data_IF_435560504992
#
_entry.id   IF_435560504992
#
_cell.length_a   1.000
_cell.length_b   1.000
_cell.length_c   1.000
_cell.angle_alpha   90.00
_cell.angle_beta   90.00
_cell.angle_gamma   90.00
#
_symmetry.space_group_name_H-M   'P 1'
#
loop_
_entity.id
_entity.type
_entity.pdbx_description
1 polymer ?
#
# COMPACT_ATOMS: atom_id res chain seq x y z
N UNK A 1 -14.10 15.32 21.19
CA UNK A 1 -13.29 16.00 20.24
C UNK A 1 -12.61 14.81 19.29
N UNK A 2 -13.42 14.12 19.13
CA UNK A 2 -12.45 12.56 19.33
C UNK A 2 -12.98 11.85 17.95
N UNK A 3 -12.27 12.68 16.76
CA UNK A 3 -12.23 11.53 15.93
C UNK A 3 -10.84 10.65 15.47
N UNK A 4 -11.44 9.08 15.64
CA UNK A 4 -10.91 7.91 16.25
C UNK A 4 -10.24 7.34 14.69
N UNK A 5 -9.15 7.10 14.15
CA UNK A 5 -8.49 7.43 12.51
C UNK A 5 -8.37 5.64 13.34
N UNK A 6 -9.46 4.54 12.72
CA UNK A 6 -8.94 2.78 12.97
C UNK A 6 -8.11 2.41 11.62
N UNK A 7 -7.76 1.24 11.63
CA UNK A 7 -6.82 0.34 11.01
C UNK A 7 -7.42 -0.79 10.51
N UNK A 8 -8.15 -0.95 9.15
CA UNK A 8 -9.02 -2.11 8.62
C UNK A 8 -7.94 -3.40 8.35
N UNK A 9 -8.68 -4.43 8.29
CA UNK A 9 -7.42 -5.90 8.38
C UNK A 9 -6.55 -5.74 6.80
N UNK A 10 -7.40 -4.85 6.13
CA UNK A 10 -6.79 -5.06 4.88
C UNK A 10 -5.56 -3.29 4.78
N UNK A 11 -5.63 -2.42 5.88
CA UNK A 11 -4.01 -1.87 6.19
C UNK A 11 -5.02 -0.08 5.73
N UNK A 12 -6.04 -0.21 5.52
CA UNK A 12 -6.83 1.07 4.44
C UNK A 12 -7.63 1.38 5.99
N UNK A 13 -7.20 2.85 6.05
CA UNK A 13 -7.28 3.91 7.36
C UNK A 13 -8.65 4.41 7.05
N UNK A 14 -9.50 3.93 7.95
CA UNK A 14 -10.91 4.38 7.90
C UNK A 14 -12.05 5.19 9.00
N UNK A 15 -12.27 5.97 9.02
CA UNK A 15 -13.12 6.44 10.28
C UNK A 15 -14.66 5.98 10.32
N UNK A 16 -15.32 6.41 10.93
CA UNK A 16 -16.86 5.91 11.44
C UNK A 16 -17.76 7.05 10.72
N UNK A 17 -18.30 6.93 9.98
CA UNK A 17 -19.44 8.01 9.83
C UNK A 17 -19.99 8.64 11.12
N UNK A 18 -20.89 7.82 11.72
CA UNK A 18 -20.96 8.21 13.03
C UNK A 18 -20.33 9.76 13.99
N UNK A 19 -18.90 8.79 14.11
CA UNK A 19 -17.84 9.69 14.58
C UNK A 19 -17.32 11.31 13.66
N UNK A 20 -17.65 11.02 12.22
CA UNK A 20 -17.15 12.41 11.53
C UNK A 20 -18.38 12.85 11.68
N UNK A 21 -19.62 12.59 11.48
CA UNK A 21 -20.97 12.97 11.74
C UNK A 21 -21.18 14.31 13.68
N UNK A 22 -20.80 13.56 14.06
CA UNK A 22 -20.37 14.25 15.45
C UNK A 22 -19.33 14.77 16.02
N UNK A 23 -18.74 14.71 14.99
CA UNK A 23 -17.10 15.81 14.93
C UNK A 23 -17.44 17.03 14.43
N UNK A 24 -18.31 16.87 12.94
CA UNK A 24 -19.00 18.15 12.66
C UNK A 24 -19.71 18.85 13.04
N UNK A 25 -20.36 18.08 14.44
CA UNK A 25 -21.30 18.95 15.11
C UNK A 25 -22.83 19.03 14.53
N UNK A 26 -22.70 18.01 13.54
CA UNK A 26 -24.09 17.71 13.05
C UNK A 26 -25.25 17.51 14.21
N UNK A 27 -26.41 17.63 14.23
CA UNK A 27 -27.68 16.65 15.16
C UNK A 27 -27.82 15.15 14.64
N UNK A 28 -27.88 14.89 15.95
CA UNK A 28 -27.84 12.85 15.46
C UNK A 28 -28.81 12.47 14.48
N UNK A 29 -30.32 12.73 15.18
CA UNK A 29 -31.39 12.82 14.42
C UNK A 29 -31.31 12.70 12.92
N UNK A 30 -30.04 13.65 12.22
CA UNK A 30 -29.78 13.77 10.97
C UNK A 30 -29.01 12.81 10.45
N UNK A 31 -28.24 11.54 11.15
CA UNK A 31 -27.05 11.25 10.71
C UNK A 31 -27.50 10.07 9.29
N UNK A 32 -28.32 9.39 9.27
CA UNK A 32 -28.83 8.64 8.17
C UNK A 32 -29.00 9.71 7.02
N UNK A 33 -29.66 10.81 6.96
CA UNK A 33 -29.94 11.48 5.94
C UNK A 33 -28.73 12.03 5.19
N UNK A 34 -27.77 12.59 6.21
CA UNK A 34 -26.54 13.24 5.66
C UNK A 34 -26.00 11.97 5.44
N UNK A 35 -25.38 10.80 5.94
CA UNK A 35 -24.78 10.15 4.82
C UNK A 35 -25.12 9.76 3.85
N UNK A 36 -26.51 8.96 3.67
CA UNK A 36 -26.83 9.43 1.92
C UNK A 36 -26.74 10.17 1.32
N UNK A 37 -26.60 11.65 1.87
CA UNK A 37 -26.66 12.63 0.89
C UNK A 37 -24.77 12.84 0.91
N UNK A 38 -24.37 12.35 1.46
CA UNK A 38 -23.06 12.37 1.44
C UNK A 38 -22.12 11.09 0.77
N UNK A 39 -22.61 10.04 0.38
CA UNK A 39 -22.28 8.63 -0.54
C UNK A 39 -23.37 9.04 -1.72
N UNK A 40 -24.12 9.96 -1.84
CA UNK A 40 -24.30 10.36 -3.12
C UNK A 40 -24.03 11.53 -3.96
N UNK A 41 -23.14 12.55 -3.19
CA UNK A 41 -22.37 13.59 -3.64
C UNK A 41 -21.31 13.08 -4.37
N UNK A 42 -21.11 14.99 -5.02
CA UNK A 42 -19.72 14.41 -6.39
C UNK A 42 -18.80 15.00 -5.46
N UNK A 43 -17.61 14.59 -5.33
CA UNK A 43 -16.30 15.21 -4.80
C UNK A 43 -15.21 15.01 -5.67
N UNK A 44 -14.10 15.86 -5.58
CA UNK A 44 -13.20 15.89 -6.52
C UNK A 44 -11.96 14.71 -5.84
N UNK A 45 -11.84 13.87 -5.59
CA UNK A 45 -10.66 12.92 -5.65
C UNK A 45 -9.86 12.97 -6.14
N UNK A 46 -8.74 12.15 -5.70
CA UNK A 46 -7.34 12.30 -6.22
C UNK A 46 -7.14 11.41 -7.54
N UNK A 47 -8.05 10.84 -8.03
CA UNK A 47 -8.62 10.13 -9.82
C UNK A 47 -9.33 11.02 -10.59
N UNK A 48 -10.00 11.66 -9.67
CA UNK A 48 -11.14 12.37 -10.36
C UNK A 48 -12.35 13.37 -9.92
N UNK A 49 -12.78 13.80 -10.63
CA UNK A 49 -14.28 14.06 -10.53
C UNK A 49 -15.47 13.19 -10.36
N UNK A 50 -15.61 12.43 -9.69
CA UNK A 50 -16.75 11.36 -9.24
C UNK A 50 -17.92 10.96 -7.86
N UNK A 51 -18.53 10.43 -7.41
CA UNK A 51 -19.35 9.42 -6.54
C UNK A 51 -18.38 9.06 -6.30
N UNK A 52 -18.64 8.75 -4.32
CA UNK A 52 -18.08 7.73 -3.94
C UNK A 52 -18.19 6.57 -3.81
N UNK A 53 -17.22 5.50 -4.17
CA UNK A 53 -18.05 3.98 -4.36
C UNK A 53 -17.04 3.02 -3.21
N UNK A 54 -17.95 2.27 -3.09
CA UNK A 54 -18.45 1.39 -2.20
C UNK A 54 -17.82 0.04 -2.38
N UNK A 55 -16.92 -0.29 -0.95
CA UNK A 55 -15.55 -0.76 -0.86
C UNK A 55 -14.39 -0.40 -1.34
N UNK A 56 -14.15 1.00 -1.61
CA UNK A 56 -12.90 1.66 -2.07
C UNK A 56 -12.91 3.12 -1.22
N UNK A 57 -14.39 3.87 -0.89
CA UNK A 57 -14.47 5.16 -0.43
C UNK A 57 -14.67 4.83 1.07
N UNK A 58 -16.19 3.52 0.42
CA UNK A 58 -16.82 3.68 2.10
C UNK A 58 -17.30 2.66 2.31
N UNK A 59 -17.33 1.61 3.40
CA UNK A 59 -18.01 0.30 3.72
C UNK A 59 -18.80 0.21 4.57
N UNK A 60 -20.39 -0.34 4.33
CA UNK A 60 -20.77 -0.98 5.43
C UNK A 60 -20.53 -1.52 6.50
N UNK A 61 -20.87 -1.28 8.11
CA UNK A 61 -20.68 -2.07 8.75
C UNK A 61 -21.55 -3.20 9.09
N UNK A 62 -20.53 -4.68 9.13
CA UNK A 62 -21.62 -5.90 9.45
C UNK A 62 -22.58 -6.61 10.58
N UNK A 63 -22.16 -5.37 11.47
CA UNK A 63 -22.31 -5.51 12.93
C UNK A 63 -24.08 -4.96 13.02
N UNK A 64 -24.30 -4.30 11.63
CA UNK A 64 -25.86 -3.63 12.26
C UNK A 64 -26.98 -4.66 11.18
N UNK A 65 -26.99 -6.00 12.19
CA UNK A 65 -28.09 -6.78 11.76
C UNK A 65 -29.68 -5.87 12.30
N UNK A 66 -29.87 -5.50 13.31
CA UNK A 66 -31.31 -5.36 14.11
C UNK A 66 -31.26 -3.67 14.39
N UNK A 67 -30.37 -3.30 13.87
CA UNK A 67 -30.54 -1.27 14.19
C UNK A 67 -30.95 -0.71 12.86
N UNK A 68 -32.40 0.11 12.69
CA UNK A 68 -32.62 1.29 11.89
C UNK A 68 -31.31 2.13 11.23
N UNK A 69 -30.46 2.09 12.27
CA UNK A 69 -29.73 3.09 11.70
C UNK A 69 -28.23 2.37 11.49
N UNK A 70 -28.27 2.74 9.93
CA UNK A 70 -26.69 2.06 9.76
C UNK A 70 -25.58 3.47 9.41
N UNK A 71 -24.29 1.64 10.03
CA UNK A 71 -22.79 2.25 10.60
C UNK A 71 -22.19 2.29 9.33
N UNK A 72 -21.40 3.43 8.85
CA UNK A 72 -20.58 3.43 7.68
C UNK A 72 -18.86 3.72 8.17
N UNK A 73 -18.02 3.00 7.34
CA UNK A 73 -16.92 3.29 7.64
C UNK A 73 -16.22 4.27 6.45
N UNK A 74 -15.89 5.17 6.38
CA UNK A 74 -14.99 6.40 5.33
C UNK A 74 -13.72 5.98 5.70
N UNK A 75 -12.98 6.04 4.31
CA UNK A 75 -11.30 5.99 4.47
C UNK A 75 -11.46 7.98 4.10
N UNK A 76 -10.18 8.29 4.47
CA UNK A 76 -9.33 9.46 5.35
C UNK A 76 -9.78 10.76 4.09
N UNK A 77 -9.75 10.00 2.52
CA UNK A 77 -9.66 11.08 1.33
C UNK A 77 -11.26 11.34 1.66
N UNK A 78 -12.28 10.40 1.49
CA UNK A 78 -14.44 10.54 1.54
C UNK A 78 -14.26 11.41 3.17
N UNK A 79 -14.01 11.73 4.03
CA UNK A 79 -14.08 11.73 4.97
C UNK A 79 -13.22 12.95 4.96
N UNK A 80 -12.46 13.94 4.80
CA UNK A 80 -11.94 14.71 4.89
C UNK A 80 -12.89 15.59 3.34
N UNK A 81 -13.35 15.38 2.38
CA UNK A 81 -14.04 15.61 1.82
C UNK A 81 -15.26 15.86 1.54
N UNK A 82 -15.87 15.18 2.62
CA UNK A 82 -17.23 15.38 3.50
C UNK A 82 -16.99 16.54 4.60
N UNK A 83 -15.85 16.35 5.22
CA UNK A 83 -15.88 17.64 6.03
C UNK A 83 -15.52 19.23 5.34
N UNK A 84 -14.88 19.29 4.48
CA UNK A 84 -14.96 20.69 4.14
C UNK A 84 -16.32 20.69 2.49
N UNK A 85 -16.80 19.51 2.47
CA UNK A 85 -18.13 20.41 1.88
C UNK A 85 -19.19 20.20 2.99
N UNK A 86 -19.11 19.69 4.04
CA UNK A 86 -20.25 19.63 5.14
C UNK A 86 -20.40 21.34 5.17
N UNK A 87 -21.81 21.93 5.65
CA UNK A 87 -22.28 23.29 6.42
C UNK A 87 -21.50 22.82 8.00
N UNK A 88 -20.34 23.29 8.63
CA UNK A 88 -19.75 23.23 10.27
C UNK A 88 -19.05 24.16 10.42
N UNK A 89 -19.18 24.48 11.66
CA UNK A 89 -18.23 25.73 12.03
C UNK A 89 -16.94 25.30 12.24
N UNK A 90 -16.51 23.98 12.81
CA UNK A 90 -15.75 22.90 13.12
C UNK A 90 -14.69 22.06 11.45
N UNK A 91 -15.72 22.94 10.54
CA UNK A 91 -15.22 21.67 9.13
C UNK A 91 -13.38 21.90 8.55
N UNK A 92 -13.15 22.84 8.79
CA UNK A 92 -11.49 23.23 8.76
C UNK A 92 -10.71 22.42 9.50
N UNK A 93 -11.16 22.58 10.73
CA UNK A 93 -9.95 22.03 11.86
C UNK A 93 -10.20 20.64 11.77
N UNK A 94 -11.49 19.58 11.41
CA UNK A 94 -11.27 18.38 11.06
C UNK A 94 -10.93 17.93 9.78
N UNK A 95 -11.22 18.82 8.64
CA UNK A 95 -10.33 18.55 7.01
C UNK A 95 -9.11 18.55 7.73
N UNK A 96 -8.12 19.73 8.25
CA UNK A 96 -7.11 20.10 8.36
C UNK A 96 -6.32 18.50 9.29
N UNK A 97 -7.29 17.87 10.36
CA UNK A 97 -6.33 16.57 11.61
C UNK A 97 -6.59 15.79 10.06
N UNK A 98 -7.72 15.55 9.85
CA UNK A 98 -7.81 14.29 8.15
C UNK A 98 -6.23 14.28 7.25
N UNK A 99 -6.27 15.67 7.42
CA UNK A 99 -5.06 16.22 5.82
C UNK A 99 -3.27 15.73 6.64
N UNK A 100 -3.25 16.21 7.65
CA UNK A 100 -2.16 16.15 7.73
C UNK A 100 -2.18 14.06 8.33
N UNK A 101 -3.36 13.11 9.16
CA UNK A 101 -3.13 12.19 8.95
C UNK A 101 -3.17 11.64 7.24
N UNK A 102 -3.79 12.28 6.58
CA UNK A 102 -3.40 11.69 5.14
C UNK A 102 -2.19 11.69 4.71
N UNK A 103 -1.40 12.79 4.52
CA UNK A 103 -0.14 13.57 4.26
C UNK A 103 1.05 12.96 4.90
N UNK A 104 0.81 11.97 6.32
CA UNK A 104 1.61 11.24 7.20
C UNK A 104 1.93 10.06 6.56
N UNK A 105 0.45 9.70 5.65
CA UNK A 105 0.30 7.89 5.26
C UNK A 105 -0.09 8.47 3.76
N UNK A 106 0.51 8.87 2.49
CA UNK A 106 -0.61 9.37 1.28
C UNK A 106 -0.89 7.34 1.02
N UNK A 107 -2.43 7.67 0.49
CA UNK A 107 -2.99 5.88 0.18
C UNK A 107 -2.36 5.92 -1.48
N UNK A 108 -1.94 7.26 -1.89
CA UNK A 108 -1.97 7.48 -3.43
C UNK A 108 -0.42 8.36 -3.42
N UNK A 109 -0.22 7.78 -5.08
CA UNK A 109 1.81 7.93 -5.09
C UNK A 109 1.80 9.32 -5.77
N UNK A 110 1.92 10.39 -4.76
CA UNK A 110 2.05 11.67 -5.84
C UNK A 110 3.86 11.99 -5.05
N UNK A 111 4.59 12.16 -6.21
CA UNK A 111 5.99 12.27 -6.37
C UNK A 111 6.58 13.38 -6.50
N UNK A 112 7.37 14.01 -5.76
CA UNK A 112 8.34 15.16 -6.35
C UNK A 112 8.98 15.01 -7.19
N UNK A 113 9.70 15.58 -7.91
CA UNK A 113 10.97 15.35 -9.16
C UNK A 113 11.94 14.49 -8.47
N UNK A 114 12.20 14.82 -7.02
CA UNK A 114 13.37 14.20 -6.18
C UNK A 114 13.09 12.89 -5.83
N UNK A 115 11.88 13.10 -5.29
CA UNK A 115 11.45 11.54 -5.16
C UNK A 115 11.18 10.57 -5.70
N UNK A 116 11.03 11.25 -7.29
CA UNK A 116 11.01 9.82 -8.48
C UNK A 116 12.48 9.60 -8.50
N UNK A 117 13.50 10.68 -8.47
CA UNK A 117 14.62 9.94 -8.84
C UNK A 117 15.65 9.82 -7.44
N UNK A 118 14.90 9.59 -6.47
CA UNK A 118 15.21 8.65 -5.62
C UNK A 118 14.56 6.96 -5.75
N UNK A 119 13.54 7.06 -6.20
CA UNK A 119 12.89 5.66 -6.50
C UNK A 119 13.60 5.30 -7.57
N UNK A 120 14.17 6.03 -8.97
CA UNK A 120 14.89 5.46 -9.77
C UNK A 120 15.77 5.09 -9.72
N UNK A 121 16.30 5.51 -8.23
CA UNK A 121 18.16 5.01 -7.57
C UNK A 121 17.60 3.61 -6.98
N UNK A 122 16.49 3.42 -5.92
CA UNK A 122 16.18 2.25 -5.38
C UNK A 122 15.76 1.49 -6.58
N UNK A 123 14.96 1.49 -7.46
CA UNK A 123 14.80 0.88 -8.42
C UNK A 123 16.06 -0.07 -8.87
N UNK A 124 16.93 0.77 -9.42
CA UNK A 124 17.90 0.59 -9.81
C UNK A 124 19.27 -0.80 -8.81
N UNK A 125 19.11 -0.42 -7.31
CA UNK A 125 19.78 -1.15 -6.14
C UNK A 125 18.22 -2.00 -5.97
N UNK A 126 17.60 -2.25 -6.21
CA UNK A 126 16.99 -3.53 -6.31
C UNK A 126 17.04 -4.34 -7.25
N UNK A 127 17.48 -4.07 -8.27
CA UNK A 127 17.85 -5.42 -9.40
C UNK A 127 19.20 -6.67 -8.50
N UNK A 128 19.73 -5.55 -7.33
CA UNK A 128 20.55 -7.22 -6.27
C UNK A 128 19.48 -7.63 -5.65
N UNK A 129 19.48 -9.00 -5.37
CA UNK A 129 18.89 -10.02 -4.82
C UNK A 129 18.96 -9.42 -2.87
N UNK A 130 20.28 -8.99 -2.80
CA UNK A 130 20.66 -8.90 -1.89
C UNK A 130 19.64 -7.61 -1.16
N UNK A 131 19.19 -6.29 -1.86
CA UNK A 131 18.93 -5.32 -1.01
C UNK A 131 17.27 -6.07 -1.45
N UNK A 132 16.60 -7.10 -2.36
CA UNK A 132 15.03 -7.60 -2.28
C UNK A 132 15.45 -8.29 -0.86
N UNK A 133 16.04 -9.12 -0.51
CA UNK A 133 16.40 -10.07 0.58
C UNK A 133 16.05 -9.16 2.30
N UNK A 134 16.56 -7.73 2.02
CA UNK A 134 16.73 -7.06 3.26
C UNK A 134 15.63 -6.25 3.61
N UNK A 135 15.26 -6.05 2.10
CA UNK A 135 13.75 -5.10 1.86
C UNK A 135 12.92 -6.22 2.78
N UNK A 136 12.80 -7.78 2.24
CA UNK A 136 11.68 -8.62 2.89
C UNK A 136 11.75 -9.10 4.32
N UNK A 137 13.12 -8.78 4.89
CA UNK A 137 13.11 -8.85 6.11
C UNK A 137 12.95 -8.26 6.97
N UNK A 138 13.04 -6.63 6.35
CA UNK A 138 12.89 -5.79 7.48
C UNK A 138 11.15 -5.75 7.44
N UNK A 139 10.66 -5.97 6.45
CA UNK A 139 9.32 -6.19 6.28
C UNK A 139 8.81 -6.81 7.58
N UNK A 140 9.03 -8.20 7.28
CA UNK A 140 8.61 -9.25 8.63
C UNK A 140 9.02 -8.92 9.61
N UNK A 141 9.85 -8.26 10.30
CA UNK A 141 10.30 -7.61 11.34
C UNK A 141 8.92 -6.43 11.82
N UNK A 142 9.15 -5.87 11.03
CA UNK A 142 8.18 -4.90 10.83
C UNK A 142 6.73 -5.23 11.10
N UNK A 143 6.11 -6.44 10.55
CA UNK A 143 4.84 -7.44 10.82
C UNK A 143 5.42 -7.85 11.90
N UNK A 144 5.97 -8.78 12.08
CA UNK A 144 5.99 -9.26 13.77
C UNK A 144 6.20 -8.46 14.65
N UNK A 145 6.61 -7.01 14.91
CA UNK A 145 6.25 -6.27 15.65
C UNK A 145 4.93 -5.49 16.01
N UNK A 146 4.19 -5.56 14.80
CA UNK A 146 2.96 -5.40 14.98
C UNK A 146 1.86 -6.18 14.99
N UNK A 147 1.98 -7.67 15.12
CA UNK A 147 1.05 -9.23 14.91
C UNK A 147 1.33 -9.39 16.12
N UNK A 148 2.76 -9.62 16.70
CA UNK A 148 3.22 -10.60 17.37
C UNK A 148 3.39 -12.01 17.33
N UNK A 149 3.39 -12.03 16.10
CA UNK A 149 3.89 -13.60 15.38
C UNK A 149 3.62 -13.37 13.86
N UNK A 150 4.79 -14.05 13.56
CA UNK A 150 4.83 -14.20 12.57
C UNK A 150 4.23 -15.41 11.40
N UNK A 151 3.93 -16.21 12.04
CA UNK A 151 2.95 -17.42 11.50
C UNK A 151 2.50 -17.75 10.10
N UNK A 152 1.84 -16.19 10.37
CA UNK A 152 1.29 -15.78 9.17
C UNK A 152 1.56 -15.02 8.20
N UNK A 153 3.36 -14.91 7.69
CA UNK A 153 3.32 -14.25 7.56
C UNK A 153 3.67 -14.20 5.68
N UNK A 154 3.33 -15.49 5.42
CA UNK A 154 3.75 -16.31 4.04
C UNK A 154 2.35 -16.10 3.48
N UNK A 155 1.42 -16.14 4.04
CA UNK A 155 -0.50 -15.84 3.42
C UNK A 155 -0.14 -14.30 3.59
N UNK A 156 -0.03 -13.31 4.72
CA UNK A 156 -0.54 -11.85 4.31
C UNK A 156 0.82 -11.59 3.04
N UNK A 157 1.90 -11.63 3.04
CA UNK A 157 2.62 -11.44 1.72
C UNK A 157 2.57 -11.60 0.69
N UNK A 158 1.68 -13.07 0.48
CA UNK A 158 0.90 -13.00 -0.57
C UNK A 158 0.06 -12.60 -1.31
N UNK A 159 -0.85 -12.17 -0.13
CA UNK A 159 -1.97 -11.51 -0.24
C UNK A 159 -1.76 -10.04 -0.78
N UNK A 160 -0.83 -9.73 -0.16
CA UNK A 160 -0.84 -7.93 0.40
C UNK A 160 0.59 -7.67 -0.84
N UNK A 161 1.43 -8.39 -0.79
CA UNK A 161 2.64 -8.00 -1.56
C UNK A 161 2.92 -8.70 -2.95
N UNK A 162 2.78 -9.71 -3.26
CA UNK A 162 3.21 -10.48 -4.42
C UNK A 162 1.91 -10.28 -5.24
N UNK A 163 0.85 -10.92 -4.69
CA UNK A 163 -0.56 -11.22 -5.56
C UNK A 163 -0.60 -12.04 -6.04
N UNK A 164 0.27 -13.20 -6.43
CA UNK A 164 0.14 -14.18 -7.05
C UNK A 164 0.88 -15.36 -6.18
N UNK A 165 -0.10 -16.59 -6.45
CA UNK A 165 0.17 -17.71 -5.30
C UNK A 165 1.51 -18.43 -5.80
N UNK A 166 1.52 -19.63 -5.12
CA UNK A 166 2.86 -20.65 -5.87
C UNK A 166 2.38 -21.34 -6.70
N UNK A 167 1.12 -21.99 -6.42
CA UNK A 167 0.35 -22.51 -7.56
C UNK A 167 0.12 -22.18 -8.89
N UNK A 168 -0.19 -21.06 -8.91
CA UNK A 168 -0.55 -19.76 -10.53
C UNK A 168 0.67 -19.70 -10.96
N UNK A 169 2.31 -19.77 -10.38
CA UNK A 169 3.47 -19.14 -10.86
C UNK A 169 3.60 -20.24 -11.46
N UNK A 170 3.63 -21.97 -10.94
CA UNK A 170 3.60 -22.66 -11.24
C UNK A 170 2.90 -23.05 -12.74
N UNK A 171 1.96 -23.07 -12.86
CA UNK A 171 0.70 -22.84 -14.13
C UNK A 171 0.60 -21.93 -14.75
N UNK A 172 1.77 -21.10 -14.76
CA UNK A 172 1.84 -19.91 -15.71
C UNK A 172 3.15 -20.48 -16.10
N UNK A 173 4.44 -20.98 -15.47
CA UNK A 173 5.71 -21.43 -15.66
C UNK A 173 5.33 -22.68 -16.77
N UNK A 174 4.25 -23.64 -16.17
CA UNK A 174 4.13 -24.76 -17.33
C UNK A 174 3.52 -23.99 -18.57
N UNK A 175 2.49 -23.86 -18.48
CA UNK A 175 1.68 -22.93 -20.02
C UNK A 175 3.55 -22.43 -20.84
N UNK A 176 3.76 -22.22 -20.12
CA UNK A 176 4.85 -21.00 -21.15
C UNK A 176 6.38 -22.12 -21.21
N UNK A 177 6.49 -23.38 -20.84
CA UNK A 177 7.38 -24.26 -21.02
C UNK A 177 9.07 -24.21 -20.63
N UNK A 178 8.81 -23.01 -19.25
CA UNK A 178 9.88 -22.64 -18.26
C UNK A 178 10.18 -23.90 -17.28
N UNK A 179 11.17 -24.62 -17.52
CA UNK A 179 11.44 -25.58 -16.22
C UNK A 179 11.78 -25.19 -14.69
N UNK A 180 10.97 -25.84 -13.72
CA UNK A 180 11.24 -25.53 -12.22
C UNK A 180 11.68 -26.33 -11.35
N UNK A 181 11.67 -26.40 -10.48
CA UNK A 181 11.85 -27.43 -9.87
C UNK A 181 10.63 -27.40 -8.38
N UNK A 182 9.70 -27.90 -7.26
CA UNK A 182 8.85 -28.42 -7.00
C UNK A 182 9.35 -27.48 -5.43
N UNK A 183 10.83 -27.63 -5.30
CA UNK A 183 11.31 -27.07 -4.04
C UNK A 183 11.62 -25.39 -4.36
N UNK A 184 11.44 -24.99 -5.40
CA UNK A 184 11.81 -23.73 -5.61
C UNK A 184 10.60 -22.71 -4.94
N UNK A 185 11.30 -21.62 -3.98
CA UNK A 185 10.73 -20.67 -3.30
C UNK A 185 9.98 -19.70 -4.34
N UNK A 186 9.13 -19.24 -3.79
CA UNK A 186 8.40 -18.08 -4.52
C UNK A 186 8.83 -16.71 -5.39
N UNK A 187 10.36 -16.48 -4.81
CA UNK A 187 11.00 -15.78 -5.28
C UNK A 187 11.59 -16.49 -6.89
N UNK A 188 12.35 -17.38 -6.92
CA UNK A 188 12.72 -18.35 -7.53
C UNK A 188 12.28 -18.55 -8.55
N UNK A 189 10.92 -18.47 -8.32
CA UNK A 189 9.55 -19.07 -9.49
C UNK A 189 9.29 -17.39 -10.23
N UNK A 190 8.89 -16.59 -9.24
CA UNK A 190 9.11 -15.50 -9.52
C UNK A 190 9.91 -14.75 -10.75
N UNK A 191 11.37 -14.82 -10.64
CA UNK A 191 12.34 -14.53 -11.15
C UNK A 191 12.68 -15.20 -12.52
N UNK A 192 12.05 -16.46 -12.23
CA UNK A 192 12.20 -17.27 -13.63
C UNK A 192 10.72 -17.19 -14.41
N UNK A 193 9.71 -16.38 -14.13
CA UNK A 193 8.29 -15.75 -14.84
C UNK A 193 8.70 -14.76 -15.26
N UNK A 194 9.11 -13.58 -14.10
CA UNK A 194 9.16 -12.14 -14.78
C UNK A 194 10.14 -11.64 -13.84
N UNK A 195 11.44 -11.22 -13.69
CA UNK A 195 12.58 -11.00 -13.28
C UNK A 195 12.31 -9.29 -12.70
N UNK A 196 11.29 -8.28 -13.46
CA UNK A 196 11.21 -7.20 -13.56
C UNK A 196 10.11 -7.14 -11.46
N UNK A 197 9.21 -8.33 -11.72
CA UNK A 197 8.20 -8.55 -10.57
C UNK A 197 8.86 -8.87 -9.24
N UNK A 198 10.00 -9.44 -9.64
CA UNK A 198 11.28 -9.40 -7.78
C UNK A 198 11.61 -7.64 -7.37
N UNK A 199 11.58 -6.97 -8.67
CA UNK A 199 11.90 -5.30 -8.58
C UNK A 199 10.47 -5.13 -7.77
N UNK A 200 9.58 -4.89 -8.73
CA UNK A 200 8.20 -4.48 -7.81
C UNK A 200 7.99 -5.16 -6.79
N UNK A 201 8.22 -5.97 -5.59
CA UNK A 201 7.56 -6.92 -4.75
C UNK A 201 8.81 -6.06 -3.69
N UNK A 202 10.34 -5.66 -4.29
CA UNK A 202 11.19 -5.62 -3.53
C UNK A 202 10.90 -4.03 -3.18
N UNK A 203 10.34 -3.44 -3.98
CA UNK A 203 10.05 -1.80 -3.49
C UNK A 203 8.76 -1.63 -2.62
N UNK A 204 8.14 -2.76 -3.21
CA UNK A 204 6.77 -3.18 -1.69
C UNK A 204 7.37 -3.31 -0.33
N UNK A 205 8.16 -4.54 -0.70
CA UNK A 205 8.26 -4.49 1.49
C UNK A 205 9.62 -3.42 1.54
N UNK A 206 10.38 -2.91 0.72
CA UNK A 206 10.73 -1.99 1.29
C UNK A 206 10.37 -0.44 1.91
N UNK A 207 8.73 -0.19 1.69
CA UNK A 207 8.39 1.34 1.84
C UNK A 207 6.97 0.45 2.96
N UNK A 208 6.69 -0.94 2.63
CA UNK A 208 6.17 -1.56 3.99
C UNK A 208 6.78 -1.44 5.62
N UNK A 209 7.70 -2.02 5.37
CA UNK A 209 9.33 -1.95 6.42
C UNK A 209 8.82 -0.53 7.21
N UNK A 210 9.04 0.94 5.95
CA UNK A 210 9.31 1.89 6.35
C UNK A 210 7.70 2.66 7.41
N UNK A 211 6.55 1.46 7.46
CA UNK A 211 5.41 2.08 8.05
C UNK A 211 4.31 2.90 6.62
N UNK A 212 4.98 2.44 5.31
CA UNK A 212 3.64 3.12 4.80
C UNK A 212 2.82 2.04 4.26
N UNK A 213 1.49 2.50 4.15
CA UNK A 213 0.28 1.82 4.13
C UNK A 213 0.74 1.00 2.44
N UNK A 214 0.43 0.14 2.65
CA UNK A 214 -0.08 -1.65 1.42
C UNK A 214 -0.37 -0.98 0.14
N UNK A 215 -1.49 -0.60 -0.18
CA UNK A 215 -1.51 0.77 -1.40
C UNK A 215 -0.93 1.34 -1.91
N UNK A 216 -0.33 2.48 -0.96
CA UNK A 216 1.02 2.98 -1.50
C UNK A 216 2.45 2.64 -1.84
N UNK A 217 2.92 1.48 -1.29
CA UNK A 217 3.49 0.33 -1.57
C UNK A 217 3.20 0.01 -2.76
N UNK A 218 2.23 -0.69 -3.49
CA UNK A 218 1.59 -1.12 -4.39
C UNK A 218 1.64 -0.07 -5.66
N UNK A 219 1.05 0.77 -5.64
CA UNK A 219 1.70 1.99 -6.69
C UNK A 219 3.29 2.23 -6.21
N UNK A 220 3.65 2.50 -5.79
CA UNK A 220 5.29 3.03 -5.61
C UNK A 220 6.06 1.53 -6.67
N UNK A 221 5.81 0.35 -6.13
CA UNK A 221 6.55 -1.24 -6.77
C UNK A 221 5.88 -0.78 -8.37
N UNK A 222 4.46 -0.77 -8.58
CA UNK A 222 3.68 -0.91 -10.34
C UNK A 222 5.11 0.33 -11.21
N UNK A 223 5.16 1.69 -10.19
CA UNK A 223 6.03 2.76 -10.75
C UNK A 223 7.40 2.17 -11.31
N UNK A 224 7.83 1.21 -9.88
CA UNK A 224 9.06 0.74 -10.31
C UNK A 224 9.48 0.16 -10.99
N UNK A 225 8.59 -0.92 -11.22
CA UNK A 225 8.42 -2.16 -12.64
C UNK A 225 8.49 -1.31 -14.01
N UNK A 226 7.77 0.02 -13.96
CA UNK A 226 7.35 0.54 -15.18
C UNK A 226 9.21 1.42 -15.73
N UNK A 227 9.66 2.15 -14.70
CA UNK A 227 11.10 2.14 -14.75
C UNK A 227 11.96 1.01 -14.73
N UNK A 228 11.72 0.02 -14.10
CA UNK A 228 12.92 -0.92 -14.82
C UNK A 228 12.61 -1.82 -16.06
N UNK A 229 11.79 -1.78 -16.36
CA UNK A 229 11.13 -2.38 -17.74
C UNK A 229 11.52 -1.01 -18.90
N UNK A 230 11.84 0.13 -18.63
CA UNK A 230 11.93 1.50 -19.04
C UNK A 230 13.53 1.49 -19.81
N UNK A 231 14.23 1.44 -18.78
CA UNK A 231 15.38 1.16 -18.43
C UNK A 231 16.47 -0.29 -18.62
N UNK A 232 15.54 -1.17 -19.13
CA UNK A 232 16.32 -2.51 -19.58
C UNK A 232 17.10 -3.19 -18.33
N UNK A 233 16.36 -3.16 -17.42
CA UNK A 233 16.84 -3.38 -15.75
C UNK A 233 17.18 -4.79 -15.88
N UNK A 234 18.28 -5.60 -15.60
CA UNK A 234 18.38 -7.16 -15.38
C UNK A 234 18.41 -7.37 -13.56
N UNK A 235 17.93 -8.71 -13.18
CA UNK A 235 18.02 -9.07 -11.74
C UNK A 235 19.11 -9.74 -11.88
N UNK A 236 19.88 -9.09 -11.13
CA UNK A 236 21.48 -10.02 -10.45
C UNK A 236 21.67 -10.56 -8.86
N UNK A 237 22.11 -11.81 -8.94
CA UNK A 237 22.68 -12.29 -7.56
C UNK A 237 24.20 -12.15 -7.02
N UNK A 238 23.91 -11.06 -6.72
CA UNK A 238 25.45 -10.13 -5.73
C UNK A 238 25.55 -10.82 -4.65
N UNK A 239 25.13 -11.79 -3.79
CA UNK A 239 25.65 -12.41 -3.05
C UNK A 239 26.91 -12.81 -2.91
N UNK A 240 27.13 -13.80 -4.20
CA UNK A 240 28.76 -14.64 -4.38
C UNK A 240 29.76 -13.98 -5.26
N UNK A 241 29.06 -12.02 -5.03
CA UNK A 241 30.13 -11.29 -5.50
C UNK A 241 29.35 -10.46 -6.35
N UNK A 242 30.02 -8.95 -6.98
CA UNK A 242 29.68 -8.13 -7.94
C UNK A 242 29.76 -8.78 -9.12
N UNK A 243 28.31 -9.31 -10.05
CA UNK A 243 28.69 -9.42 -11.39
C UNK A 243 29.31 -8.43 -12.19
N UNK A 244 30.63 -8.43 -13.36
CA UNK A 244 30.98 -7.64 -14.05
C UNK A 244 29.61 -6.76 -14.73
N UNK A 245 28.42 -7.02 -15.29
CA UNK A 245 27.29 -6.99 -15.78
C UNK A 245 26.25 -6.12 -14.66
N UNK A 246 26.90 -6.21 -13.66
CA UNK A 246 25.74 -5.89 -12.07
C UNK A 246 25.65 -4.46 -12.77
N UNK A 247 23.89 -3.77 -13.06
CA UNK A 247 23.52 -2.02 -13.18
C UNK A 247 24.48 -0.97 -11.89
N UNK A 248 24.71 -0.14 -12.82
CA UNK A 248 25.57 0.77 -11.29
C UNK A 248 24.43 1.64 -11.10
N UNK A 249 24.54 1.31 -9.78
CA UNK A 249 23.54 2.12 -8.79
C UNK A 249 24.45 2.60 -7.57
N UNK A 250 23.86 3.85 -6.87
CA UNK A 250 24.49 4.25 -5.70
C UNK A 250 24.93 3.25 -4.69
N UNK A 251 25.99 2.93 -4.41
CA UNK A 251 26.77 2.15 -3.91
C UNK A 251 26.48 2.45 -2.10
N UNK A 252 26.13 4.01 -2.03
CA UNK A 252 26.00 4.56 -0.12
C UNK A 252 24.65 4.17 -0.45
N UNK A 253 23.71 3.93 -1.17
CA UNK A 253 22.08 3.82 -1.32
C UNK A 253 22.01 2.25 -0.82
N UNK A 254 22.54 1.45 -1.72
CA UNK A 254 23.03 -0.43 -1.57
C UNK A 254 23.01 -0.24 0.03
N UNK A 255 24.19 0.07 -0.11
CA UNK A 255 24.67 0.24 1.60
C UNK A 255 23.42 -0.01 2.59
N UNK A 256 22.89 1.28 2.66
CA UNK A 256 21.92 1.49 3.22
C UNK A 256 20.50 0.73 3.31
N UNK A 257 20.47 -0.14 1.94
CA UNK A 257 19.63 -1.01 1.56
C UNK A 257 19.22 -2.38 2.11
N UNK A 258 21.41 -2.89 2.49
CA UNK A 258 21.48 -3.82 2.84
C UNK A 258 21.69 -4.23 3.76
N UNK A 259 22.40 -2.98 5.22
CA UNK A 259 23.01 -2.90 6.09
C UNK A 259 21.78 -2.59 7.29
N UNK A 260 20.56 -2.68 6.94
CA UNK A 260 19.42 -3.03 8.07
C UNK A 260 19.32 -4.55 8.20
N UNK A 261 19.81 -5.15 7.54
CA UNK A 261 19.44 -7.19 8.29
C UNK A 261 20.68 -7.49 8.96
N UNK A 262 21.64 -6.70 9.88
CA UNK A 262 22.05 -7.26 11.21
C UNK A 262 21.62 -6.77 12.28
#
# INVERSE_FOLDING_TARGET
>A
MDLTIRISKKGTRVVKASELHRALGLADHHYQANVRSWIRDVYQFADGIRKPVGMQDYARSTNTKTDVVHEYYFNLELARLVALNTKSKVKQAIATKLSKEAEVYPDHVQLTADQTLQLLEQTRAMTRLSCQMAAEERHYNAYVRRTGSGDYWNHYRVENVVKITMEELREQLTDRNIPFNRNHRVRELLLRHDPLECIRVGIVDHYAAQGYSIPYALELGKLARELAATMQLEVTDDRQGEGLFTTPADIDLVRKLQRAAA
#
